data_IF_941406345889
#
_entry.id   IF_941406345889
#
_cell.length_a   1.000
_cell.length_b   1.000
_cell.length_c   1.000
_cell.angle_alpha   90.00
_cell.angle_beta   90.00
_cell.angle_gamma   90.00
#
_symmetry.space_group_name_H-M   'P 1'
#
loop_
_entity.id
_entity.type
_entity.pdbx_description
1 polymer ?
#
# COMPACT_ATOMS: atom_id res chain seq x y z
N UNK A 1 -15.75 3.84 18.58
CA UNK A 1 -14.44 3.23 18.14
C UNK A 1 -13.93 4.00 16.78
N UNK A 2 -13.20 5.47 17.00
CA UNK A 2 -12.97 6.76 15.91
C UNK A 2 -11.68 6.15 15.08
N UNK A 3 -11.96 5.99 13.82
CA UNK A 3 -11.00 5.88 12.47
C UNK A 3 -10.56 7.53 12.53
N UNK A 4 -9.44 7.65 13.17
CA UNK A 4 -8.58 8.51 13.06
C UNK A 4 -8.09 8.51 11.37
N UNK A 5 -8.75 9.44 10.70
CA UNK A 5 -8.01 9.40 8.75
C UNK A 5 -7.15 10.40 8.91
N UNK A 6 -6.22 10.37 8.92
CA UNK A 6 -4.97 10.64 8.91
C UNK A 6 -4.73 11.48 7.40
N UNK A 7 -5.04 12.53 6.93
CA UNK A 7 -5.00 12.85 5.61
C UNK A 7 -3.18 13.51 5.56
N UNK A 8 -2.65 12.56 4.88
CA UNK A 8 -1.68 13.08 4.00
C UNK A 8 -1.44 13.09 2.50
N UNK A 9 -0.95 14.29 2.20
CA UNK A 9 -1.02 14.65 1.09
C UNK A 9 0.44 14.15 0.51
N UNK A 10 1.02 13.70 -0.56
CA UNK A 10 2.69 14.01 -1.09
C UNK A 10 2.36 14.33 -2.57
N UNK A 11 3.21 14.96 -2.77
CA UNK A 11 3.76 15.75 -3.90
C UNK A 11 4.76 14.75 -4.54
N UNK A 12 4.06 14.24 -5.94
CA UNK A 12 5.16 13.49 -6.36
C UNK A 12 5.78 14.03 -8.11
N UNK A 13 6.86 13.81 -8.30
CA UNK A 13 7.46 14.82 -9.33
C UNK A 13 8.35 13.39 -10.20
N UNK A 14 7.90 13.35 -11.80
CA UNK A 14 7.96 13.21 -12.64
C UNK A 14 9.34 13.53 -13.40
N UNK A 15 9.99 12.66 -13.50
CA UNK A 15 11.07 13.17 -14.73
C UNK A 15 10.57 12.28 -15.62
N UNK A 16 10.31 13.00 -16.75
CA UNK A 16 10.27 11.94 -18.43
C UNK A 16 11.13 12.57 -19.06
N UNK A 17 11.99 11.63 -20.13
CA UNK A 17 12.98 11.98 -20.96
C UNK A 17 12.12 11.85 -22.42
N UNK A 18 11.31 12.80 -22.75
CA UNK A 18 10.63 13.12 -23.77
C UNK A 18 11.94 14.40 -24.44
N UNK A 19 11.90 14.31 -26.10
CA UNK A 19 12.78 15.17 -26.24
C UNK A 19 12.49 17.05 -26.38
N UNK A 20 11.79 17.45 -25.12
CA UNK A 20 11.11 18.09 -24.83
C UNK A 20 10.84 18.33 -23.02
N UNK A 21 11.55 19.08 -22.37
CA UNK A 21 11.54 19.18 -20.88
C UNK A 21 10.17 19.81 -20.87
N UNK A 22 8.76 18.94 -20.52
CA UNK A 22 6.91 19.95 -19.99
C UNK A 22 7.68 19.50 -19.01
N UNK A 23 7.70 20.23 -17.71
CA UNK A 23 7.41 19.93 -16.25
C UNK A 23 6.42 20.29 -15.97
N UNK A 24 5.19 18.69 -15.69
CA UNK A 24 4.28 18.26 -15.04
C UNK A 24 4.17 18.57 -14.09
N UNK A 25 3.65 19.12 -13.03
CA UNK A 25 3.34 19.15 -11.69
C UNK A 25 1.77 18.87 -11.18
N UNK A 26 2.00 17.63 -10.25
CA UNK A 26 0.83 17.05 -9.90
C UNK A 26 0.60 16.81 -8.99
N UNK A 27 -0.31 16.93 -8.34
CA UNK A 27 -0.97 16.80 -6.79
C UNK A 27 -1.99 15.55 -6.48
N UNK A 28 -1.41 14.57 -5.84
CA UNK A 28 -2.54 13.45 -5.13
C UNK A 28 -2.67 13.40 -4.12
N UNK A 29 -3.83 12.42 -3.98
CA UNK A 29 -4.32 12.74 -2.60
C UNK A 29 -3.81 11.26 -2.14
N UNK A 30 -2.78 10.75 -1.02
CA UNK A 30 -2.63 9.16 -1.01
C UNK A 30 -3.24 8.97 0.35
N UNK A 31 -3.90 7.79 0.77
CA UNK A 31 -4.03 7.34 1.86
C UNK A 31 -3.28 6.07 2.59
N UNK A 32 -2.17 6.42 3.61
CA UNK A 32 -1.89 5.34 3.99
C UNK A 32 -2.34 4.17 5.09
N UNK A 33 -2.09 3.06 5.28
CA UNK A 33 -2.53 2.27 5.97
C UNK A 33 -1.61 1.51 6.88
N UNK A 34 -1.81 0.90 8.29
CA UNK A 34 -1.32 0.30 8.94
C UNK A 34 -1.11 -1.07 8.33
N UNK A 35 0.02 -2.04 8.55
CA UNK A 35 0.05 -3.57 8.07
C UNK A 35 -1.14 -4.03 8.39
N UNK A 36 -1.67 -4.06 9.99
CA UNK A 36 -2.45 -4.73 10.71
C UNK A 36 -3.40 -4.04 10.15
N UNK A 37 -4.30 -2.95 9.59
CA UNK A 37 -5.46 -2.90 9.15
C UNK A 37 -5.77 -3.37 7.78
N UNK A 38 -4.57 -3.17 7.03
CA UNK A 38 -4.54 -4.10 5.70
C UNK A 38 -4.95 -5.65 5.90
N UNK A 39 -4.36 -6.34 6.88
CA UNK A 39 -5.05 -7.38 7.08
C UNK A 39 -6.28 -7.82 7.94
N UNK A 40 -6.85 -6.70 8.25
CA UNK A 40 -8.17 -7.02 8.99
C UNK A 40 -8.89 -6.36 8.08
N UNK A 41 -8.72 -5.69 7.23
CA UNK A 41 -9.68 -5.76 5.78
C UNK A 41 -9.97 -6.94 5.14
N UNK A 42 -8.49 -7.82 4.67
CA UNK A 42 -8.50 -8.41 3.88
C UNK A 42 -8.90 -10.11 4.71
N UNK A 43 -8.90 -9.82 6.04
CA UNK A 43 -9.38 -11.05 6.50
C UNK A 43 -10.89 -10.60 6.60
N UNK A 44 -11.67 -9.55 6.62
CA UNK A 44 -13.24 -9.15 6.51
C UNK A 44 -13.65 -9.61 5.40
N UNK A 45 -12.81 -9.25 4.51
CA UNK A 45 -13.36 -9.76 2.78
C UNK A 45 -13.14 -11.17 2.41
N UNK A 46 -12.70 -12.05 3.75
CA UNK A 46 -12.65 -13.52 2.97
C UNK A 46 -11.80 -14.26 2.14
N UNK A 47 -10.45 -13.28 2.94
CA UNK A 47 -8.69 -13.48 2.22
C UNK A 47 -8.02 -13.94 3.64
N UNK A 48 -7.27 -15.43 3.44
CA UNK A 48 -6.56 -15.26 4.38
C UNK A 48 -4.91 -14.42 4.11
N UNK A 49 -4.52 -14.07 4.75
CA UNK A 49 -3.40 -13.17 4.51
C UNK A 49 -2.22 -14.67 5.04
N UNK A 50 -1.48 -14.73 3.73
CA UNK A 50 -0.66 -15.83 3.73
C UNK A 50 0.83 -15.16 4.43
N UNK A 51 1.27 -13.30 3.94
CA UNK A 51 1.96 -13.33 4.35
C UNK A 51 2.28 -11.66 3.98
N UNK A 52 2.73 -10.84 4.59
CA UNK A 52 2.83 -9.28 4.51
C UNK A 52 4.84 -9.39 4.46
N UNK A 53 5.02 -8.62 3.38
CA UNK A 53 6.72 -8.70 3.62
C UNK A 53 6.78 -7.08 3.00
N UNK A 54 8.35 -6.44 2.46
CA UNK A 54 8.76 -5.48 1.66
C UNK A 54 8.48 -5.99 0.40
N UNK A 55 7.84 -4.65 -0.36
CA UNK A 55 7.47 -4.73 -1.92
C UNK A 55 8.88 -5.69 -2.36
N UNK A 56 9.10 -6.49 -3.26
CA UNK A 56 10.09 -7.10 -4.21
C UNK A 56 10.86 -7.85 -3.40
N UNK A 57 10.46 -7.87 -1.81
CA UNK A 57 11.26 -8.64 -1.05
C UNK A 57 10.74 -9.73 -0.29
N UNK A 58 10.37 -10.92 -0.99
CA UNK A 58 9.48 -11.76 -0.14
C UNK A 58 10.20 -12.26 0.97
N UNK A 59 10.81 -12.37 1.62
CA UNK A 59 11.83 -13.20 2.78
C UNK A 59 12.17 -11.64 3.61
N UNK A 60 12.08 -10.67 3.29
CA UNK A 60 12.27 -9.37 4.04
C UNK A 60 10.99 -9.10 4.99
N UNK A 61 11.83 -8.63 6.52
CA UNK A 61 10.81 -8.49 7.54
C UNK A 61 10.52 -6.97 7.45
N UNK A 62 9.20 -6.50 7.86
CA UNK A 62 8.12 -5.15 7.67
C UNK A 62 8.66 -4.80 9.21
N UNK A 63 9.43 -3.96 9.42
CA UNK A 63 9.80 -2.60 10.23
C UNK A 63 9.25 -1.07 10.13
N UNK A 64 9.66 -0.43 10.55
CA UNK A 64 9.42 0.74 10.98
C UNK A 64 10.02 2.01 9.53
N UNK A 65 11.41 1.26 9.21
CA UNK A 65 12.00 1.52 8.04
C UNK A 65 11.76 1.65 6.36
N UNK A 66 10.73 0.45 6.86
CA UNK A 66 9.97 -0.02 5.68
C UNK A 66 8.52 1.03 4.76
N UNK A 67 8.98 1.70 3.79
CA UNK A 67 7.98 2.40 3.29
C UNK A 67 6.72 1.93 2.20
N UNK A 68 7.26 0.77 1.37
CA UNK A 68 6.42 0.20 0.87
C UNK A 68 6.46 -1.36 0.98
N UNK A 69 5.44 -2.04 1.32
CA UNK A 69 5.11 -3.11 1.35
C UNK A 69 4.46 -3.76 0.76
N UNK A 70 4.75 -5.41 0.18
CA UNK A 70 3.41 -6.14 -0.48
C UNK A 70 2.70 -7.41 0.33
N UNK A 71 0.98 -7.40 0.34
CA UNK A 71 0.31 -8.14 0.76
C UNK A 71 0.17 -9.95 -0.02
N UNK A 72 0.47 -10.57 0.10
CA UNK A 72 0.20 -12.20 -0.38
C UNK A 72 -1.04 -12.39 0.58
N UNK A 73 -2.43 -12.81 0.03
CA UNK A 73 -3.72 -13.05 0.64
C UNK A 73 -4.05 -14.04 -0.63
N UNK A 74 -4.34 -15.28 0.25
CA UNK A 74 -5.56 -16.56 -0.61
C UNK A 74 -7.09 -15.99 -0.79
N UNK A 75 -7.45 -16.33 -1.98
CA UNK A 75 -9.51 -16.35 -1.86
C UNK A 75 -9.57 -17.09 -1.49
N UNK A 76 -10.18 -17.49 0.28
CA UNK A 76 -11.25 -18.25 0.66
C UNK A 76 -12.79 -18.44 0.04
N UNK A 77 -12.35 -19.44 -0.76
CA UNK A 77 -13.92 -19.76 -1.14
C UNK A 77 -14.79 -20.43 -0.25
N UNK A 78 -15.36 -19.88 0.59
CA UNK A 78 -16.28 -19.70 1.27
C UNK A 78 -17.88 -19.67 0.38
N UNK A 79 -18.41 -20.88 0.62
CA UNK A 79 -20.00 -20.57 0.06
C UNK A 79 -20.55 -19.79 1.11
N UNK A 80 -21.11 -18.31 0.50
CA UNK A 80 -21.57 -17.43 0.89
C UNK A 80 -23.53 -17.70 0.55
#
# INVERSE_FOLDING_TARGET
>A
MGISSYKQGATIKAHFHIEKEVMINEKHVMRFYFSQELKYYLENAGFEVLKICPFLDLNGRVDEHVWNIAVIARAVSGEV
#
